data_IF_749196490720
#
_entry.id   IF_749196490720
#
_cell.length_a   1.000
_cell.length_b   1.000
_cell.length_c   1.000
_cell.angle_alpha   90.00
_cell.angle_beta   90.00
_cell.angle_gamma   90.00
#
_symmetry.space_group_name_H-M   'P 1'
#
loop_
_entity.id
_entity.type
_entity.pdbx_description
1 polymer ?
#
# COMPACT_ATOMS: atom_id res chain seq x y z
N UNK A 1 44.10 -1.09 -23.94
CA UNK A 1 42.89 -1.54 -25.13
C UNK A 1 42.31 -1.99 -24.09
N UNK A 2 41.07 -1.95 -23.85
CA UNK A 2 39.94 -1.72 -22.81
C UNK A 2 39.38 -3.83 -23.51
N UNK A 3 38.97 -4.64 -21.97
CA UNK A 3 37.73 -5.25 -22.19
C UNK A 3 37.42 -5.82 -20.90
N UNK A 4 36.07 -5.29 -20.99
CA UNK A 4 34.92 -5.14 -19.94
C UNK A 4 34.92 -6.41 -18.78
N UNK A 5 34.87 -5.47 -18.14
CA UNK A 5 34.34 -5.85 -16.25
C UNK A 5 32.81 -5.93 -16.78
N UNK A 6 32.19 -7.46 -16.54
CA UNK A 6 30.70 -7.66 -17.14
C UNK A 6 30.41 -6.97 -15.52
N UNK A 7 29.26 -6.08 -15.96
CA UNK A 7 28.31 -5.08 -14.49
C UNK A 7 27.72 -6.36 -13.83
N UNK A 8 27.73 -5.52 -12.38
CA UNK A 8 27.44 -6.49 -11.08
C UNK A 8 26.24 -5.90 -11.24
N UNK A 9 25.10 -6.98 -11.24
CA UNK A 9 23.67 -7.56 -11.21
C UNK A 9 23.89 -6.85 -9.82
N UNK A 10 22.91 -5.66 -9.92
CA UNK A 10 22.37 -4.71 -8.33
C UNK A 10 21.01 -6.02 -8.08
N UNK A 11 21.49 -6.08 -6.90
CA UNK A 11 21.16 -7.31 -6.17
C UNK A 11 19.53 -6.07 -5.61
N UNK A 12 18.05 -6.73 -6.17
CA UNK A 12 17.48 -5.49 -5.66
C UNK A 12 16.89 -6.02 -4.14
N UNK A 13 17.07 -4.86 -3.21
CA UNK A 13 16.48 -5.73 -1.44
C UNK A 13 17.28 -5.35 -0.60
N UNK A 14 18.32 -4.82 -0.63
CA UNK A 14 19.94 -5.20 0.54
C UNK A 14 20.05 -3.15 0.34
N UNK A 15 19.56 -3.01 1.56
CA UNK A 15 19.71 -1.62 2.68
C UNK A 15 18.53 -0.34 1.95
N UNK A 16 17.68 -0.70 2.91
CA UNK A 16 16.95 0.42 3.37
C UNK A 16 16.61 0.47 4.97
N UNK A 17 17.38 1.34 5.43
CA UNK A 17 16.40 1.78 6.79
C UNK A 17 15.56 1.19 7.22
N UNK A 18 14.72 -0.15 7.06
CA UNK A 18 13.44 -0.25 7.44
C UNK A 18 13.03 0.84 8.81
N UNK A 19 12.07 0.93 8.82
CA UNK A 19 11.53 1.57 10.51
C UNK A 19 11.44 -0.10 10.56
N UNK A 20 12.49 0.21 12.14
CA UNK A 20 13.22 -1.22 11.89
C UNK A 20 12.51 -2.63 12.52
N UNK A 21 11.17 -1.86 12.63
CA UNK A 21 10.08 -3.05 13.52
C UNK A 21 8.26 -3.24 12.18
N UNK A 22 8.92 -2.51 11.37
CA UNK A 22 7.83 -3.24 10.21
C UNK A 22 8.28 -3.99 9.15
N UNK A 23 7.43 -5.08 8.23
CA UNK A 23 7.88 -5.53 7.28
C UNK A 23 6.61 -6.55 7.01
N UNK A 24 5.91 -6.30 5.74
CA UNK A 24 4.93 -6.86 4.93
C UNK A 24 5.55 -7.65 3.59
N UNK A 25 4.10 -7.64 2.53
CA UNK A 25 3.95 -8.07 1.16
C UNK A 25 2.95 -7.36 0.66
N UNK A 26 3.32 -6.99 -0.77
CA UNK A 26 2.12 -6.97 -1.38
C UNK A 26 2.38 -6.94 -2.89
N UNK A 27 1.80 -7.55 -3.76
CA UNK A 27 1.74 -7.52 -5.01
C UNK A 27 0.48 -6.84 -5.86
N UNK A 28 0.19 -5.61 -6.21
CA UNK A 28 -0.57 -4.62 -6.78
C UNK A 28 -0.70 -5.22 -8.55
N UNK A 29 -1.62 -5.48 -8.92
CA UNK A 29 -2.33 -5.44 -10.02
C UNK A 29 -3.24 -4.18 -10.41
N UNK A 30 -2.68 -3.30 -11.27
CA UNK A 30 -2.95 -1.57 -11.78
C UNK A 30 -3.54 -1.84 -13.25
N UNK A 31 -5.02 -1.82 -13.41
CA UNK A 31 -5.86 -1.95 -14.70
C UNK A 31 -5.70 -0.61 -15.07
N UNK A 32 -5.46 0.19 -16.07
CA UNK A 32 -6.67 1.14 -16.94
C UNK A 32 -6.82 1.01 -17.91
N UNK A 33 -7.81 1.79 -18.21
CA UNK A 33 -8.87 1.33 -19.37
C UNK A 33 -8.12 1.65 -20.60
N UNK A 34 -7.86 0.81 -22.03
CA UNK A 34 -7.42 1.13 -22.62
C UNK A 34 -5.58 0.72 -22.82
N UNK A 35 -5.23 0.21 -21.52
CA UNK A 35 -3.65 0.22 -21.39
C UNK A 35 -3.50 -1.45 -20.86
N UNK A 36 -2.31 -1.85 -20.94
CA UNK A 36 -2.11 -3.43 -20.46
C UNK A 36 -2.10 -2.85 -18.78
N UNK A 37 -2.08 -4.06 -18.23
CA UNK A 37 -1.90 -3.95 -17.12
C UNK A 37 -0.74 -3.77 -16.51
N UNK A 38 -0.46 -3.16 -15.25
CA UNK A 38 0.90 -2.74 -14.54
C UNK A 38 1.18 -4.04 -13.12
N UNK A 39 1.87 -4.79 -13.31
CA UNK A 39 2.35 -5.23 -11.72
C UNK A 39 3.59 -4.62 -10.85
N UNK A 40 2.78 -4.44 -9.51
CA UNK A 40 3.99 -3.64 -8.75
C UNK A 40 4.25 -4.59 -7.45
N UNK A 41 5.05 -4.94 -6.99
CA UNK A 41 5.62 -5.45 -5.65
C UNK A 41 6.36 -4.85 -4.80
N UNK A 42 6.14 -4.82 -3.31
CA UNK A 42 6.83 -4.15 -2.66
C UNK A 42 6.66 -5.07 -1.29
N UNK A 43 7.82 -4.54 -0.24
CA UNK A 43 7.87 -4.98 0.89
C UNK A 43 7.93 -3.80 1.98
N UNK A 44 8.22 -2.58 1.15
CA UNK A 44 8.29 -1.42 1.91
C UNK A 44 7.09 -0.60 2.21
N UNK A 45 7.05 -0.81 3.82
CA UNK A 45 5.66 -0.35 4.47
C UNK A 45 5.77 1.09 5.77
N UNK A 46 5.11 1.38 5.98
CA UNK A 46 4.21 2.11 6.83
C UNK A 46 3.26 1.41 7.68
N UNK A 47 3.22 1.24 9.08
CA UNK A 47 2.10 -0.12 9.24
C UNK A 47 1.71 0.24 10.72
N UNK A 48 0.60 0.70 10.96
CA UNK A 48 0.17 0.54 12.70
C UNK A 48 -0.92 0.38 12.66
N UNK A 49 -1.58 -0.19 14.08
CA UNK A 49 -2.89 -0.36 14.29
C UNK A 49 -2.72 0.70 15.51
N UNK A 50 -4.23 1.70 15.56
CA UNK A 50 -4.19 2.19 16.76
C UNK A 50 -5.75 2.26 17.15
N UNK A 51 -6.63 2.64 18.45
CA UNK A 51 -8.18 2.06 19.18
C UNK A 51 -8.75 3.26 18.15
N UNK A 52 -8.45 4.10 17.29
CA UNK A 52 -9.12 5.27 16.25
C UNK A 52 -8.44 5.32 15.46
N UNK A 53 -7.70 4.36 14.51
CA UNK A 53 -6.89 4.22 13.51
C UNK A 53 -6.13 3.13 12.84
N UNK A 54 -6.11 2.56 11.88
CA UNK A 54 -5.66 1.43 11.44
C UNK A 54 -5.13 2.07 9.89
N UNK A 55 -3.84 2.10 9.35
CA UNK A 55 -3.05 2.62 8.63
C UNK A 55 -2.13 1.34 8.29
N UNK A 56 -2.48 1.62 6.70
CA UNK A 56 -1.34 0.20 5.86
C UNK A 56 -1.09 1.36 5.06
N UNK A 57 0.35 1.44 4.34
CA UNK A 57 0.58 2.35 3.55
C UNK A 57 2.22 1.58 2.63
N UNK A 58 2.04 1.27 1.31
CA UNK A 58 2.48 0.46 0.52
C UNK A 58 3.62 1.94 -0.39
N UNK A 59 4.75 1.12 -0.48
CA UNK A 59 5.52 2.32 -1.53
C UNK A 59 6.49 1.50 -2.29
N UNK A 60 6.15 1.85 -4.20
CA UNK A 60 6.71 0.89 -4.87
C UNK A 60 7.91 1.11 -5.16
N UNK A 61 9.12 1.52 -5.29
CA UNK A 61 10.54 2.11 -5.19
C UNK A 61 11.39 2.00 -4.37
N UNK A 62 12.62 2.68 -4.86
CA UNK A 62 13.97 2.52 -3.93
C UNK A 62 13.71 4.30 -3.34
N UNK A 63 13.87 4.10 -1.53
CA UNK A 63 14.30 5.48 -1.13
C UNK A 63 15.24 6.07 -1.19
N UNK A 64 15.05 7.04 -2.40
CA UNK A 64 16.07 8.08 -2.57
C UNK A 64 16.08 9.33 -2.27
N UNK A 65 14.77 9.37 -1.25
CA UNK A 65 13.95 10.73 -0.88
C UNK A 65 13.09 11.50 -1.80
N UNK A 66 12.75 10.24 -3.04
CA UNK A 66 11.75 11.36 -3.93
C UNK A 66 10.84 10.90 -3.73
N UNK A 67 9.42 10.94 -4.31
CA UNK A 67 7.87 9.84 -4.34
C UNK A 67 8.18 9.20 -4.80
N UNK A 68 7.30 7.86 -4.81
CA UNK A 68 7.45 6.74 -5.62
C UNK A 68 6.11 6.42 -5.81
N UNK A 69 5.27 5.31 -6.42
CA UNK A 69 4.38 5.24 -6.30
C UNK A 69 3.65 4.33 -5.20
N UNK A 70 2.44 4.62 -4.76
CA UNK A 70 2.53 4.27 -3.42
C UNK A 70 0.93 4.25 -3.18
N UNK A 71 0.49 2.88 -2.26
CA UNK A 71 -1.13 2.52 -1.87
C UNK A 71 -1.33 2.55 -0.61
N UNK A 72 -1.86 3.25 0.34
CA UNK A 72 -2.97 3.56 1.00
C UNK A 72 -4.23 3.14 1.68
N UNK A 73 -4.24 2.34 2.43
CA UNK A 73 -5.75 2.47 3.45
C UNK A 73 -5.73 2.46 4.61
N UNK A 74 -6.59 3.77 4.42
CA UNK A 74 -6.52 3.90 5.45
C UNK A 74 -8.05 3.88 6.27
N UNK A 75 -8.13 3.44 7.82
CA UNK A 75 -9.34 3.13 8.59
C UNK A 75 -9.40 3.96 9.80
N UNK A 76 -10.79 4.59 9.99
CA UNK A 76 -10.93 5.28 10.92
C UNK A 76 -11.39 4.68 12.44
N UNK A 77 -11.00 3.30 12.37
CA UNK A 77 -10.55 2.60 13.75
C UNK A 77 -10.17 1.49 13.34
N UNK A 78 -9.83 0.69 14.79
CA UNK A 78 -9.04 -0.63 14.49
C UNK A 78 -9.75 -1.50 13.56
N UNK A 79 -9.18 -1.89 12.88
CA UNK A 79 -9.94 -3.23 11.72
C UNK A 79 -9.98 -4.72 12.33
N UNK A 80 -10.98 -5.48 11.85
CA UNK A 80 -11.51 -6.55 12.56
C UNK A 80 -11.44 -7.41 11.29
N UNK A 81 -10.94 -8.61 11.70
CA UNK A 81 -11.52 -9.84 10.44
C UNK A 81 -13.17 -9.66 9.69
N UNK A 82 -13.51 -8.76 8.40
CA UNK A 82 -14.70 -9.05 8.09
C UNK A 82 -14.32 -8.06 6.65
N UNK A 83 -15.25 -7.71 5.74
CA UNK A 83 -15.11 -7.31 4.90
C UNK A 83 -16.13 -5.92 5.14
N UNK A 84 -14.67 -4.61 4.58
CA UNK A 84 -15.13 -3.45 4.41
C UNK A 84 -15.75 -2.57 2.85
N UNK A 85 -16.07 -1.87 2.83
CA UNK A 85 -16.73 -0.98 2.28
C UNK A 85 -15.59 -0.01 2.10
N UNK A 86 -14.93 0.18 0.84
CA UNK A 86 -13.99 1.31 0.45
C UNK A 86 -14.51 2.59 -0.29
N UNK A 87 -14.78 3.77 0.72
CA UNK A 87 -15.83 4.79 0.95
C UNK A 87 -14.56 6.03 0.37
N UNK A 88 -15.10 7.12 0.13
CA UNK A 88 -14.41 8.80 0.51
C UNK A 88 -14.31 8.84 1.53
N UNK A 89 -13.14 9.62 2.42
CA UNK A 89 -13.17 9.97 3.87
C UNK A 89 -13.69 11.26 4.13
N UNK A 90 -14.23 11.98 2.64
CA UNK A 90 -15.32 13.19 3.18
C UNK A 90 -16.62 12.62 3.26
N UNK A 91 -17.13 11.28 2.90
CA UNK A 91 -18.68 11.09 3.28
C UNK A 91 -18.82 10.77 4.67
N UNK A 92 -20.49 10.55 4.77
CA UNK A 92 -20.75 10.82 6.33
C UNK A 92 -20.46 9.96 7.08
N UNK A 93 -20.51 8.59 6.48
CA UNK A 93 -20.40 7.07 7.30
C UNK A 93 -19.39 6.33 6.49
N UNK A 94 -17.93 6.98 6.61
CA UNK A 94 -16.78 6.10 5.65
C UNK A 94 -15.93 5.31 6.99
N UNK A 95 -15.25 4.08 7.02
CA UNK A 95 -15.03 3.30 7.78
C UNK A 95 -13.60 3.20 7.06
N UNK A 96 -13.16 2.61 5.94
CA UNK A 96 -12.15 2.22 5.41
C UNK A 96 -12.08 3.39 3.84
N UNK A 97 -11.15 4.10 3.42
CA UNK A 97 -10.73 4.71 2.69
C UNK A 97 -9.09 4.21 1.69
N UNK A 98 -9.19 4.22 0.71
CA UNK A 98 -7.86 4.43 -0.16
C UNK A 98 -7.94 5.15 -1.01
N UNK A 99 -6.40 5.56 -1.29
CA UNK A 99 -5.47 5.74 -2.76
C UNK A 99 -4.63 5.58 -3.08
N UNK A 100 -4.09 5.40 -4.26
CA UNK A 100 -3.25 4.95 -4.95
C UNK A 100 -2.73 6.28 -5.68
N UNK A 101 -1.31 6.78 -5.67
CA UNK A 101 -0.42 7.69 -6.38
C UNK A 101 0.88 7.68 -5.91
N UNK A 102 0.97 9.18 -5.43
CA UNK A 102 2.55 9.04 -5.40
C UNK A 102 2.92 9.87 -3.87
N UNK A 103 3.53 9.07 -3.06
CA UNK A 103 4.32 9.39 -1.86
C UNK A 103 5.36 8.70 -1.56
N UNK A 104 5.96 8.81 -0.29
CA UNK A 104 7.04 8.62 0.51
C UNK A 104 6.81 8.53 2.16
N UNK A 105 7.41 7.64 2.83
CA UNK A 105 7.08 7.97 4.35
C UNK A 105 7.16 8.95 4.98
N UNK A 106 6.54 9.82 6.02
CA UNK A 106 6.55 11.05 6.67
C UNK A 106 6.28 12.35 5.66
N UNK A 107 5.68 12.08 4.39
CA UNK A 107 5.02 12.76 3.48
C UNK A 107 3.49 12.68 2.90
N UNK A 108 2.94 11.45 3.43
CA UNK A 108 1.59 11.03 3.29
C UNK A 108 1.74 10.39 1.70
N UNK A 109 0.33 10.27 1.38
CA UNK A 109 0.37 9.52 -0.06
C UNK A 109 -1.07 10.89 -0.69
N UNK A 110 -0.27 11.01 -1.90
CA UNK A 110 -1.36 11.84 -2.77
C UNK A 110 -1.54 11.00 -3.75
N UNK A 111 -2.68 11.14 -4.51
CA UNK A 111 -3.52 10.39 -5.70
C UNK A 111 -4.82 11.20 -6.11
N UNK A 112 -4.83 11.22 -7.15
CA UNK A 112 -6.16 12.14 -7.96
C UNK A 112 -7.65 11.72 -7.52
N UNK A 113 -7.81 10.87 -6.84
CA UNK A 113 -9.11 10.74 -6.25
C UNK A 113 -9.24 9.41 -5.03
N UNK A 114 -10.08 9.47 -4.18
CA UNK A 114 -10.16 8.22 -2.96
C UNK A 114 -10.86 7.08 -4.14
N UNK A 115 -10.40 6.06 -3.46
CA UNK A 115 -10.85 4.89 -4.13
C UNK A 115 -11.96 4.74 -3.88
N UNK A 116 -12.81 3.92 -4.49
CA UNK A 116 -13.99 3.23 -4.06
C UNK A 116 -14.35 1.61 -4.28
N UNK A 117 -14.46 0.71 -3.68
CA UNK A 117 -13.99 -0.81 -3.82
C UNK A 117 -14.56 -1.71 -2.43
N UNK A 118 -13.73 -2.64 -1.96
CA UNK A 118 -14.01 -3.65 -0.94
C UNK A 118 -12.35 -4.07 -0.42
N UNK A 119 -12.13 -3.56 0.75
CA UNK A 119 -11.39 -4.43 1.85
C UNK A 119 -11.37 -5.56 2.32
N UNK A 120 -11.13 -6.74 2.29
CA UNK A 120 -11.55 -7.86 3.36
C UNK A 120 -10.24 -8.81 4.03
N UNK A 121 -10.39 -8.48 5.03
CA UNK A 121 -9.46 -8.53 6.27
C UNK A 121 -9.87 -10.15 6.62
N UNK A 122 -8.55 -10.83 6.18
CA UNK A 122 -8.53 -12.67 6.93
C UNK A 122 -7.52 -12.47 8.19
N UNK A 123 -6.75 -11.61 8.47
CA UNK A 123 -6.35 -11.73 9.75
C UNK A 123 -6.00 -10.51 10.25
N UNK A 124 -6.31 -10.20 11.92
CA UNK A 124 -5.98 -8.95 12.43
C UNK A 124 -5.02 -9.93 13.78
N UNK A 125 -4.15 -8.99 13.86
CA UNK A 125 -3.51 -9.39 15.68
C UNK A 125 -2.97 -7.70 16.11
N UNK A 126 -3.30 -8.20 17.17
CA UNK A 126 -2.59 -6.52 17.29
C UNK A 126 -2.69 -6.80 19.25
N UNK A 127 -1.25 -7.32 19.74
CA UNK A 127 -1.32 -7.62 21.18
C UNK A 127 -0.05 -6.92 22.24
N UNK A 128 0.71 -7.64 22.86
CA UNK A 128 1.55 -6.83 23.09
C UNK A 128 2.87 -6.97 22.86
N UNK A 129 3.13 -7.62 21.67
CA UNK A 129 4.45 -8.06 21.20
C UNK A 129 4.30 -7.71 19.67
N UNK A 130 3.19 -7.64 19.07
CA UNK A 130 2.86 -7.22 17.20
C UNK A 130 1.57 -6.83 17.31
N UNK A 131 1.64 -5.91 16.24
CA UNK A 131 0.79 -5.67 15.11
C UNK A 131 0.75 -6.11 13.99
N UNK A 132 -0.32 -7.20 13.31
CA UNK A 132 -0.17 -7.97 11.70
C UNK A 132 -1.97 -7.14 11.66
N UNK A 133 -1.93 -7.57 9.90
CA UNK A 133 -3.38 -7.54 9.37
C UNK A 133 -2.35 -8.39 8.29
N UNK A 134 -3.73 -9.33 7.74
CA UNK A 134 -3.59 -9.59 6.24
C UNK A 134 -4.70 -9.93 5.26
N UNK A 135 -5.00 -9.59 4.20
CA UNK A 135 -6.02 -9.22 3.44
C UNK A 135 -6.17 -9.12 2.25
N UNK A 136 -7.27 -8.86 1.71
CA UNK A 136 -7.30 -8.55 0.20
C UNK A 136 -8.01 -7.50 -0.17
N UNK A 137 -7.51 -6.43 -1.17
CA UNK A 137 -8.42 -5.38 -1.61
C UNK A 137 -8.97 -5.13 -2.77
N UNK A 138 -9.65 -4.78 -3.90
CA UNK A 138 -9.48 -3.82 -5.17
C UNK A 138 -11.03 -3.11 -4.69
N UNK A 139 -9.96 -1.55 -5.45
CA UNK A 139 -10.68 -0.51 -5.63
C UNK A 139 -10.76 -0.13 -6.66
N UNK A 140 -11.35 1.00 -7.67
CA UNK A 140 -11.06 1.78 -8.34
C UNK A 140 -11.31 3.10 -8.01
N UNK A 141 -10.79 4.27 -8.67
CA UNK A 141 -11.05 5.70 -9.06
C UNK A 141 -10.82 6.16 -10.43
N UNK A 142 -11.41 7.65 -10.82
CA UNK A 142 -10.92 8.53 -11.99
C UNK A 142 -9.96 8.81 -11.76
N UNK A 143 -9.10 8.86 -12.63
CA UNK A 143 -7.58 9.74 -12.53
C UNK A 143 -7.83 11.04 -12.95
N UNK A 144 -7.04 12.08 -13.14
CA UNK A 144 -7.05 13.43 -13.54
C UNK A 144 -6.83 13.78 -14.95
N UNK A 145 -7.15 12.44 -15.58
CA UNK A 145 -7.25 12.35 -17.10
C UNK A 145 -8.95 12.06 -17.62
N UNK A 146 -9.48 11.40 -16.53
CA UNK A 146 -10.90 10.91 -16.88
C UNK A 146 -10.46 9.53 -16.70
N UNK A 147 -9.74 8.56 -16.11
CA UNK A 147 -9.56 7.33 -16.91
C UNK A 147 -10.15 6.52 -15.61
N UNK A 148 -10.38 5.48 -15.84
CA UNK A 148 -10.83 4.37 -14.54
C UNK A 148 -9.78 3.53 -14.58
N UNK A 149 -9.11 3.99 -13.01
CA UNK A 149 -8.22 3.26 -12.97
C UNK A 149 -8.45 2.13 -11.48
N UNK A 150 -8.04 0.78 -11.71
CA UNK A 150 -8.66 -0.36 -10.73
C UNK A 150 -7.17 -0.65 -9.92
N UNK A 151 -7.39 -0.87 -8.58
CA UNK A 151 -6.18 -1.15 -7.88
C UNK A 151 -6.66 -2.63 -6.85
N UNK A 152 -5.74 -3.56 -7.70
CA UNK A 152 -5.69 -4.90 -6.45
C UNK A 152 -4.87 -5.27 -6.17
N UNK A 153 -5.62 -5.95 -4.72
CA UNK A 153 -3.89 -6.62 -4.17
C UNK A 153 -4.82 -8.24 -3.83
N UNK A 154 -4.37 -9.66 -4.56
CA UNK A 154 -5.05 -10.80 -4.07
C UNK A 154 -4.53 -11.22 -2.92
N UNK A 155 -3.16 -10.59 -2.54
CA UNK A 155 -3.01 -11.12 -0.84
C UNK A 155 -2.10 -9.97 -0.26
N UNK A 156 -2.37 -9.47 0.86
CA UNK A 156 -1.16 -8.38 1.00
C UNK A 156 -1.41 -8.43 3.02
N UNK A 157 0.06 -8.32 3.42
CA UNK A 157 0.37 -8.47 5.05
C UNK A 157 1.61 -7.51 5.16
N UNK A 158 0.93 -6.71 6.65
CA UNK A 158 1.87 -5.83 7.05
C UNK A 158 1.87 -6.72 8.45
N UNK A 159 3.12 -6.50 8.90
CA UNK A 159 3.40 -6.51 10.63
C UNK A 159 4.45 -5.60 11.05
N UNK A 160 4.69 -5.23 12.28
CA UNK A 160 4.70 -4.33 12.97
C UNK A 160 5.39 -4.96 14.90
N UNK A 161 6.51 -5.22 14.95
CA UNK A 161 6.85 -5.39 15.84
C UNK A 161 6.72 -4.31 17.13
N UNK A 162 6.48 -5.06 18.26
CA UNK A 162 6.20 -3.72 19.15
C UNK A 162 7.64 -3.59 20.37
#
# INVERSE_FOLDING_TARGET
MNSVHVGLIKKFGENLSQVRATSGDINLRITREGLPSEELKTGWFNFYIESWRTVVEAYFGEDTGEKVPAVMLLANHKLEQKTYEIKNPFDDDWQVSAIFGAGRPNGGIAGDAFGKGLLKVHLVVDDAEKQRIEGTFSFNYVDALGTVVKVEAENFWAEFRK
#
